data_IF_508308705667
#
_entry.id   IF_508308705667
#
_cell.length_a   1.000
_cell.length_b   1.000
_cell.length_c   1.000
_cell.angle_alpha   90.00
_cell.angle_beta   90.00
_cell.angle_gamma   90.00
#
_symmetry.space_group_name_H-M   'P 1'
#
loop_
_entity.id
_entity.type
_entity.pdbx_description
1 polymer ?
#
# COMPACT_ATOMS: atom_id res chain seq x y z
N UNK A 1 -20.94 -19.59 -10.75
CA UNK A 1 -19.78 -19.37 -10.66
C UNK A 1 -19.43 -17.62 -10.39
N UNK A 2 -19.38 -17.13 -9.09
CA UNK A 2 -18.97 -15.88 -9.35
C UNK A 2 -18.16 -15.46 -10.47
N UNK A 3 -18.36 -14.50 -11.05
CA UNK A 3 -17.46 -13.28 -11.64
C UNK A 3 -16.45 -12.82 -10.88
N UNK A 4 -15.11 -13.08 -11.34
CA UNK A 4 -13.92 -12.21 -10.37
C UNK A 4 -13.62 -11.92 -11.58
N UNK A 5 -13.58 -10.67 -11.53
CA UNK A 5 -12.59 -9.49 -12.60
C UNK A 5 -11.31 -9.61 -12.52
N UNK A 6 -10.73 -9.98 -11.33
CA UNK A 6 -9.39 -10.08 -11.11
C UNK A 6 -8.32 -11.71 -12.23
N UNK A 7 -9.58 -12.44 -12.43
CA UNK A 7 -9.07 -13.57 -13.34
C UNK A 7 -9.37 -12.85 -14.36
N UNK A 8 -10.32 -12.33 -14.64
CA UNK A 8 -10.94 -11.54 -16.30
C UNK A 8 -9.79 -10.85 -16.76
N UNK A 9 -9.36 -9.89 -15.96
CA UNK A 9 -8.85 -8.83 -16.59
C UNK A 9 -7.25 -9.03 -15.98
N UNK A 10 -6.99 -9.21 -14.74
CA UNK A 10 -5.69 -9.52 -14.34
C UNK A 10 -5.35 -10.81 -13.69
N UNK A 11 -4.95 -11.49 -15.23
CA UNK A 11 -4.47 -12.69 -14.86
C UNK A 11 -2.98 -12.86 -13.77
N UNK A 12 -2.88 -14.21 -12.89
CA UNK A 12 -2.69 -13.68 -11.89
C UNK A 12 -1.00 -14.37 -11.81
N UNK A 13 0.05 -14.27 -12.51
CA UNK A 13 1.51 -14.18 -12.52
C UNK A 13 2.22 -13.98 -11.60
N UNK A 14 3.41 -13.96 -11.27
CA UNK A 14 5.13 -13.62 -10.81
C UNK A 14 4.38 -12.23 -10.86
N UNK A 15 4.84 -11.44 -11.48
CA UNK A 15 4.85 -10.03 -11.34
C UNK A 15 3.52 -9.45 -10.98
N UNK A 16 2.11 -9.82 -11.17
CA UNK A 16 0.95 -9.58 -10.14
C UNK A 16 0.72 -9.97 -9.15
N UNK A 17 1.28 -11.23 -9.09
CA UNK A 17 1.28 -11.48 -6.78
C UNK A 17 2.30 -10.37 -6.14
N UNK A 18 3.06 -10.45 -7.25
CA UNK A 18 4.62 -9.90 -6.37
C UNK A 18 4.30 -8.04 -6.04
N UNK A 19 3.56 -7.79 -7.18
CA UNK A 19 3.08 -6.41 -7.05
C UNK A 19 1.96 -5.69 -6.24
N UNK A 20 0.94 -6.77 -6.38
CA UNK A 20 -0.48 -6.62 -6.22
C UNK A 20 -0.75 -7.67 -3.94
N UNK A 21 -0.46 -9.04 -5.21
CA UNK A 21 -0.77 -9.56 -3.70
C UNK A 21 -0.27 -8.92 -2.32
N UNK A 22 0.98 -9.03 -2.73
CA UNK A 22 2.19 -9.03 -1.42
C UNK A 22 1.50 -7.94 -1.22
N UNK A 23 0.95 -6.33 -1.25
CA UNK A 23 0.52 -5.64 -0.33
C UNK A 23 -0.96 -6.31 0.14
N UNK A 24 -1.59 -6.69 -0.44
CA UNK A 24 -2.96 -6.95 0.31
C UNK A 24 -2.55 -8.11 1.67
N UNK A 25 -1.68 -9.12 1.14
CA UNK A 25 -1.09 -10.13 2.36
C UNK A 25 -0.50 -9.18 3.37
N UNK A 26 0.40 -8.23 3.40
CA UNK A 26 0.82 -7.31 4.27
C UNK A 26 -0.53 -6.89 5.02
N UNK A 27 -0.85 -6.48 4.49
CA UNK A 27 -2.36 -5.35 4.99
C UNK A 27 -2.84 -6.48 5.81
N UNK A 28 -3.63 -7.48 5.10
CA UNK A 28 -4.22 -8.26 6.10
C UNK A 28 -3.64 -9.15 6.61
N UNK A 29 -2.36 -9.40 6.85
CA UNK A 29 -1.45 -9.97 7.72
C UNK A 29 -1.35 -9.15 9.21
N UNK A 30 -1.58 -7.87 9.08
CA UNK A 30 -1.53 -7.09 10.22
C UNK A 30 -2.99 -6.90 10.76
N UNK A 31 -4.15 -7.02 10.45
CA UNK A 31 -5.25 -6.31 11.05
C UNK A 31 -6.35 -7.72 10.82
N UNK A 32 -6.14 -8.86 9.85
CA UNK A 32 -7.26 -9.67 9.74
C UNK A 32 -7.54 -10.43 11.75
N UNK A 33 -8.50 -10.99 11.55
CA UNK A 33 -8.61 -11.85 12.77
C UNK A 33 -8.13 -13.22 12.07
N UNK A 34 -8.23 -13.88 11.31
CA UNK A 34 -7.60 -15.44 10.53
C UNK A 34 -6.52 -15.00 10.54
N UNK A 35 -5.34 -16.06 10.70
CA UNK A 35 -4.08 -16.44 10.36
C UNK A 35 -3.97 -16.02 8.47
N UNK A 36 -3.06 -15.36 8.02
CA UNK A 36 -2.69 -15.16 6.43
C UNK A 36 -1.53 -15.75 6.26
N UNK A 37 -1.00 -16.66 7.25
CA UNK A 37 0.36 -17.08 6.71
C UNK A 37 0.67 -17.88 5.54
N UNK A 38 -0.61 -19.36 5.54
CA UNK A 38 -1.21 -19.87 4.40
C UNK A 38 -1.19 -19.05 3.02
N UNK A 39 -1.36 -17.81 3.49
CA UNK A 39 -1.40 -16.96 1.89
C UNK A 39 -0.07 -16.50 1.13
N UNK A 40 0.76 -16.68 2.45
CA UNK A 40 2.00 -16.14 2.21
C UNK A 40 3.01 -16.54 0.90
N UNK A 41 2.69 -17.70 0.51
CA UNK A 41 3.14 -18.25 -1.07
C UNK A 41 2.69 -18.01 -2.29
N UNK A 42 1.51 -17.25 -1.70
CA UNK A 42 1.12 -16.62 -3.22
C UNK A 42 1.52 -15.37 -3.48
N UNK A 43 1.56 -14.36 -2.07
CA UNK A 43 2.24 -12.95 -1.98
C UNK A 43 3.64 -13.26 -2.68
N UNK A 44 4.02 -14.58 -2.67
CA UNK A 44 5.82 -14.71 -2.74
C UNK A 44 5.67 -14.84 -4.26
N UNK A 45 4.57 -15.10 -4.92
CA UNK A 45 4.42 -15.42 -6.44
C UNK A 45 4.27 -16.55 -6.93
N UNK A 46 3.95 -17.71 -5.78
CA UNK A 46 3.54 -19.09 -6.74
C UNK A 46 2.11 -18.95 -6.75
N UNK A 47 1.87 -18.81 -7.96
CA UNK A 47 1.01 -19.40 -8.68
C UNK A 47 -0.05 -19.86 -8.54
N UNK A 48 0.29 -21.27 -8.35
CA UNK A 48 -0.38 -22.53 -7.37
C UNK A 48 -0.42 -22.60 -5.90
N UNK A 49 -0.23 -21.50 -5.44
CA UNK A 49 -1.05 -21.49 -4.06
C UNK A 49 -1.90 -21.00 -3.99
N UNK A 50 -3.27 -21.09 -2.77
CA UNK A 50 -4.48 -20.40 -2.13
C UNK A 50 -4.16 -19.04 -2.63
N UNK A 51 -5.19 -18.47 -3.04
CA UNK A 51 -5.31 -16.79 -3.86
C UNK A 51 -5.88 -16.08 -2.34
N UNK A 52 -5.59 -15.12 -2.11
CA UNK A 52 -6.12 -13.78 -1.06
C UNK A 52 -7.84 -14.30 -1.10
N UNK A 53 -8.20 -14.12 -0.01
CA UNK A 53 -9.66 -13.88 0.31
C UNK A 53 -9.76 -12.43 -0.71
N UNK A 54 -11.27 -12.55 -0.49
CA UNK A 54 -11.33 -10.77 -1.14
C UNK A 54 -12.01 -10.05 -0.41
N UNK A 55 -11.77 -10.30 1.23
CA UNK A 55 -12.41 -9.73 2.31
C UNK A 55 -11.79 -10.44 3.64
N UNK A 56 -10.93 -9.46 4.66
CA UNK A 56 -11.18 -10.40 5.70
C UNK A 56 -11.31 -8.99 6.69
N UNK A 57 -12.22 -10.19 8.25
CA UNK A 57 -12.58 -9.26 9.33
C UNK A 57 -11.41 -8.82 10.29
N UNK A 58 -11.26 -7.47 10.43
CA UNK A 58 -10.10 -7.16 11.18
C UNK A 58 -10.33 -7.71 12.97
N UNK A 59 -9.00 -7.88 13.38
CA UNK A 59 -8.87 -7.97 14.76
C UNK A 59 -9.74 -7.13 15.63
N UNK A 60 -9.79 -6.28 15.29
CA UNK A 60 -10.63 -5.00 16.25
C UNK A 60 -10.95 -3.78 15.34
N UNK A 61 -11.97 -2.83 15.64
CA UNK A 61 -12.07 -1.50 14.83
C UNK A 61 -10.16 -0.76 14.57
N UNK A 62 -10.49 -0.15 13.38
CA UNK A 62 -9.53 0.06 12.96
C UNK A 62 -9.74 1.85 13.19
N UNK A 63 -8.78 2.38 13.64
CA UNK A 63 -8.34 4.32 13.87
C UNK A 63 -8.00 4.58 12.50
N UNK A 64 -8.15 6.13 12.54
CA UNK A 64 -7.51 6.47 11.27
C UNK A 64 -6.10 6.33 11.12
N UNK A 65 -5.82 5.89 12.39
CA UNK A 65 -3.77 5.95 12.69
C UNK A 65 -3.46 4.78 12.39
N UNK A 66 -3.80 3.69 12.55
CA UNK A 66 -4.10 2.10 12.11
C UNK A 66 -4.09 2.65 10.55
N UNK A 67 -4.94 3.21 9.84
CA UNK A 67 -4.76 3.15 8.25
C UNK A 67 -3.79 3.79 8.00
N UNK A 68 -3.75 4.82 8.56
CA UNK A 68 -2.00 6.07 8.46
C UNK A 68 -1.08 5.12 8.57
N UNK A 69 -1.06 4.03 9.16
CA UNK A 69 0.45 3.71 9.53
C UNK A 69 0.31 2.43 8.51
N UNK A 70 -0.55 1.63 7.85
CA UNK A 70 -0.73 0.59 6.99
C UNK A 70 -0.28 1.47 5.45
N UNK A 71 -0.67 2.89 5.43
CA UNK A 71 -0.28 3.35 4.14
C UNK A 71 1.44 3.76 4.37
N UNK A 72 2.30 3.41 4.98
CA UNK A 72 3.28 3.37 5.39
C UNK A 72 4.08 2.35 5.28
N UNK A 73 3.42 1.26 4.87
CA UNK A 73 4.29 -0.37 5.48
C UNK A 73 5.23 -0.35 4.22
N UNK A 74 6.44 -1.22 4.90
CA UNK A 74 7.34 -1.96 3.93
C UNK A 74 7.33 -2.81 3.78
N UNK A 75 6.72 -3.92 4.65
CA UNK A 75 6.65 -5.16 5.05
C UNK A 75 7.62 -5.48 5.89
N UNK A 76 7.82 -4.63 7.03
CA UNK A 76 8.60 -4.55 7.82
C UNK A 76 8.31 -6.05 8.98
N UNK A 77 9.25 -6.50 9.45
CA UNK A 77 9.00 -7.73 10.00
C UNK A 77 8.39 -8.84 9.36
N UNK A 78 8.38 -9.10 8.29
CA UNK A 78 8.03 -10.34 7.77
C UNK A 78 9.12 -11.08 6.81
N UNK A 79 8.83 -12.00 6.30
CA UNK A 79 8.96 -12.51 4.68
C UNK A 79 9.33 -11.93 3.71
N UNK A 80 8.75 -10.75 3.77
CA UNK A 80 8.62 -9.79 2.36
C UNK A 80 9.53 -8.40 3.10
N UNK A 81 9.41 -7.69 3.88
CA UNK A 81 10.45 -6.69 4.44
C UNK A 81 11.43 -6.37 3.06
N UNK A 82 11.55 -5.01 2.96
CA UNK A 82 12.49 -4.64 2.14
C UNK A 82 13.30 -4.08 2.50
N UNK A 83 13.82 -4.15 4.16
CA UNK A 83 14.42 -2.93 4.76
C UNK A 83 15.74 -4.30 5.31
N UNK A 84 15.34 -5.39 4.86
CA UNK A 84 16.37 -6.97 5.31
C UNK A 84 16.73 -7.74 4.26
N UNK A 85 16.31 -7.93 2.96
CA UNK A 85 16.44 -8.60 1.60
C UNK A 85 17.33 -7.87 0.97
N UNK A 86 17.63 -8.39 -0.47
CA UNK A 86 19.31 -8.34 -1.06
C UNK A 86 19.26 -6.79 -1.62
N UNK A 87 18.15 -6.25 -1.75
CA UNK A 87 18.00 -4.74 -2.19
C UNK A 87 18.12 -3.79 -1.27
N UNK A 88 18.09 -3.78 0.15
CA UNK A 88 18.39 -3.21 1.17
C UNK A 88 20.03 -2.37 1.32
N UNK A 89 20.56 -2.70 0.65
CA UNK A 89 21.87 -1.92 0.62
C UNK A 89 22.80 -1.78 2.05
N UNK A 90 23.71 -1.30 2.44
CA UNK A 90 24.48 -1.11 3.35
C UNK A 90 23.73 -0.18 4.40
N UNK A 91 22.38 0.22 4.22
CA UNK A 91 21.84 1.40 5.30
C UNK A 91 20.21 0.79 5.53
N UNK A 92 19.84 -0.78 4.76
CA UNK A 92 18.77 -1.57 5.59
C UNK A 92 17.95 -0.18 4.93
N UNK A 93 17.81 0.53 3.79
CA UNK A 93 16.99 0.50 3.07
C UNK A 93 15.95 0.44 2.58
N UNK A 94 14.56 0.38 2.75
CA UNK A 94 13.21 -0.15 2.19
C UNK A 94 12.95 0.56 1.08
N UNK A 95 13.52 1.55 0.55
CA UNK A 95 13.80 2.27 -0.40
C UNK A 95 14.60 2.08 -1.67
N UNK A 96 14.15 1.54 -2.84
CA UNK A 96 15.20 1.30 -3.74
C UNK A 96 15.31 2.51 -5.16
N UNK A 97 16.45 3.00 -5.29
CA UNK A 97 16.37 3.53 -6.70
C UNK A 97 15.87 2.98 -7.64
N UNK A 98 16.24 1.81 -7.78
CA UNK A 98 15.65 1.29 -8.99
C UNK A 98 15.11 -0.30 -8.51
N UNK A 99 14.20 -0.39 -9.47
CA UNK A 99 13.73 -2.17 -9.39
C UNK A 99 14.63 -3.24 -9.17
N UNK A 100 14.71 -4.16 -8.19
CA UNK A 100 15.63 -4.88 -8.10
C UNK A 100 15.23 -6.45 -8.97
N UNK A 101 15.53 -6.28 -10.03
CA UNK A 101 15.21 -7.32 -10.96
C UNK A 101 16.34 -8.52 -11.03
N UNK A 102 16.48 -9.89 -11.38
CA UNK A 102 17.57 -10.88 -11.61
C UNK A 102 16.99 -12.31 -11.80
N UNK A 103 17.70 -13.11 -12.72
CA UNK A 103 17.00 -14.28 -13.09
C UNK A 103 17.73 -15.49 -12.68
N UNK A 104 16.96 -16.37 -12.21
CA UNK A 104 17.96 -17.84 -11.42
C UNK A 104 17.01 -19.08 -12.58
N UNK A 105 17.90 -19.78 -13.71
CA UNK A 105 17.36 -20.66 -13.57
C UNK A 105 16.66 -20.47 -15.20
N UNK A 106 16.46 -19.89 -15.74
CA UNK A 106 15.71 -18.69 -16.72
C UNK A 106 14.37 -18.09 -16.38
N UNK A 107 14.27 -18.09 -15.14
CA UNK A 107 12.97 -17.51 -14.44
C UNK A 107 13.44 -16.35 -13.56
N UNK A 108 12.33 -15.64 -14.28
CA UNK A 108 12.66 -14.10 -13.65
C UNK A 108 12.06 -13.56 -12.29
N UNK A 109 12.69 -12.83 -11.34
CA UNK A 109 12.58 -12.47 -10.05
C UNK A 109 12.51 -11.22 -9.66
N UNK A 110 11.54 -10.46 -9.10
CA UNK A 110 11.96 -8.80 -8.23
C UNK A 110 10.98 -9.05 -7.40
N UNK A 111 11.39 -8.33 -6.26
CA UNK A 111 10.84 -7.84 -5.14
C UNK A 111 10.65 -6.33 -4.67
N UNK A 112 9.59 -5.91 -5.11
CA UNK A 112 9.56 -4.44 -5.50
C UNK A 112 7.90 -3.70 -5.17
N UNK A 113 7.51 -2.67 -4.84
CA UNK A 113 6.48 -1.94 -4.39
C UNK A 113 5.64 -2.39 -3.38
N UNK A 114 6.52 -1.93 -2.07
CA UNK A 114 5.55 -1.99 -0.97
C UNK A 114 4.13 -1.31 -1.13
N UNK A 115 3.64 -0.69 -0.03
CA UNK A 115 2.55 0.03 0.10
C UNK A 115 3.06 1.60 0.31
N UNK A 116 3.83 1.54 0.91
CA UNK A 116 4.71 3.16 0.83
C UNK A 116 6.12 3.05 0.20
N UNK A 117 5.83 3.73 -1.22
CA UNK A 117 6.75 3.63 -2.46
C UNK A 117 7.01 4.92 -2.57
N UNK A 118 8.52 5.25 -3.05
CA UNK A 118 9.11 6.66 -3.75
C UNK A 118 8.49 7.34 -4.62
N UNK A 119 7.47 6.25 -5.52
CA UNK A 119 7.03 6.20 -6.56
C UNK A 119 5.42 7.18 -6.13
N UNK A 120 5.15 6.73 -5.27
CA UNK A 120 3.82 7.31 -4.71
C UNK A 120 3.80 8.80 -5.10
N UNK A 121 2.62 9.73 -6.12
CA UNK A 121 2.50 10.97 -6.37
C UNK A 121 1.93 11.70 -5.18
N UNK A 122 0.84 11.48 -4.80
CA UNK A 122 -0.45 11.53 -3.74
C UNK A 122 -1.03 10.40 -2.75
N UNK A 123 -0.98 10.73 -1.37
CA UNK A 123 -1.62 9.69 -0.52
C UNK A 123 -2.76 10.45 0.06
N UNK A 124 -4.16 9.66 0.43
CA UNK A 124 -5.02 10.00 1.43
C UNK A 124 -6.04 8.77 1.63
N UNK A 125 -6.42 9.69 3.37
CA UNK A 125 -7.25 8.50 4.31
C UNK A 125 -8.57 9.18 4.15
N UNK A 126 -9.78 8.58 3.63
CA UNK A 126 -11.01 9.14 4.19
C UNK A 126 -11.41 8.37 5.01
N UNK A 127 -12.39 9.64 5.96
CA UNK A 127 -12.40 8.89 7.06
C UNK A 127 -14.44 10.03 7.21
N UNK A 128 -15.51 8.84 7.18
CA UNK A 128 -16.26 8.83 7.25
C UNK A 128 -17.56 9.09 8.42
N UNK A 129 -18.21 9.64 9.31
CA UNK A 129 -18.29 9.95 10.21
C UNK A 129 -20.20 10.28 10.09
N UNK A 130 -20.47 9.46 9.81
CA UNK A 130 -22.13 9.52 9.68
C UNK A 130 -23.20 10.07 10.65
N UNK A 131 -22.31 9.85 12.00
CA UNK A 131 -23.17 10.53 13.04
C UNK A 131 -22.89 12.55 13.57
N UNK A 132 -22.19 12.89 12.14
CA UNK A 132 -21.94 14.08 12.74
C UNK A 132 -22.50 14.99 11.61
N UNK A 133 -23.04 16.35 11.39
CA UNK A 133 -23.35 17.29 10.46
C UNK A 133 -22.37 16.92 9.13
N UNK A 134 -22.94 16.89 8.00
CA UNK A 134 -22.05 16.20 6.59
C UNK A 134 -21.42 17.27 6.24
N UNK A 135 -20.99 18.64 6.77
CA UNK A 135 -20.23 19.62 6.23
C UNK A 135 -18.75 18.99 7.08
N UNK A 136 -18.83 18.39 8.46
CA UNK A 136 -17.51 18.37 9.39
C UNK A 136 -17.58 16.59 9.28
N UNK A 137 -18.81 15.85 8.81
CA UNK A 137 -18.81 14.44 9.04
C UNK A 137 -17.62 13.90 8.12
N UNK A 138 -17.84 14.56 6.61
CA UNK A 138 -16.31 13.86 5.82
C UNK A 138 -15.13 14.31 6.13
N UNK A 139 -13.84 13.55 6.17
CA UNK A 139 -12.61 14.32 6.14
C UNK A 139 -11.47 13.62 5.61
N UNK A 140 -11.12 14.29 4.44
CA UNK A 140 -9.78 13.50 3.85
C UNK A 140 -8.60 13.65 4.35
N UNK A 141 -7.86 13.05 4.68
CA UNK A 141 -6.71 12.95 5.15
C UNK A 141 -5.24 13.17 4.14
N UNK A 142 -4.51 14.15 3.96
CA UNK A 142 -4.46 14.77 2.50
C UNK A 142 -3.00 14.54 2.24
N UNK A 143 -1.93 14.30 1.17
CA UNK A 143 -0.66 14.62 1.77
C UNK A 143 0.09 14.30 -0.07
N UNK A 144 0.88 14.77 -0.57
CA UNK A 144 1.27 14.90 -1.49
C UNK A 144 3.07 14.76 -1.41
N UNK A 145 3.12 12.90 -2.16
CA UNK A 145 4.66 11.97 -2.03
C UNK A 145 4.29 11.15 -1.42
N UNK A 146 5.12 10.14 -0.96
CA UNK A 146 5.35 8.82 -0.03
C UNK A 146 4.55 8.77 1.06
N UNK A 147 4.09 8.46 1.77
CA UNK A 147 3.32 8.58 2.86
C UNK A 147 4.22 8.94 4.10
N UNK A 148 5.57 8.10 4.35
CA UNK A 148 6.43 7.86 5.24
C UNK A 148 7.44 9.44 4.71
N UNK A 149 7.19 10.31 4.20
CA UNK A 149 7.74 11.22 3.47
C UNK A 149 7.19 12.75 3.89
N UNK A 150 5.52 12.52 4.22
CA UNK A 150 4.44 13.62 4.17
C UNK A 150 3.57 13.65 5.89
N UNK A 151 3.19 14.69 6.44
CA UNK A 151 2.27 14.83 7.13
C UNK A 151 1.00 14.64 5.95
N UNK A 152 0.24 14.00 6.90
CA UNK A 152 -1.23 14.40 6.07
C UNK A 152 -2.21 15.20 7.26
N UNK A 153 -2.99 15.97 6.11
CA UNK A 153 -3.56 17.30 6.76
C UNK A 153 -4.92 16.94 6.38
N UNK A 154 -5.72 17.45 7.33
CA UNK A 154 -7.07 16.88 7.44
C UNK A 154 -7.46 18.07 6.71
N UNK A 155 -8.44 17.25 5.51
CA UNK A 155 -9.08 18.14 4.68
C UNK A 155 -10.87 18.25 4.32
N UNK A 156 -11.60 19.27 5.28
CA UNK A 156 -13.08 19.04 5.37
C UNK A 156 -13.79 19.27 4.39
N UNK A 157 -15.01 18.52 4.24
CA UNK A 157 -16.22 18.90 3.28
C UNK A 157 -16.31 20.47 3.14
N UNK A 158 -16.40 21.30 4.23
CA UNK A 158 -16.43 22.52 4.75
C UNK A 158 -15.72 23.55 3.75
N UNK A 159 -14.11 22.74 3.49
CA UNK A 159 -13.65 23.98 3.49
C UNK A 159 -13.52 24.66 2.08
N UNK A 160 -13.49 26.11 2.49
CA UNK A 160 -13.76 26.81 1.14
C UNK A 160 -12.32 27.63 0.39
N UNK A 161 -10.88 27.09 1.07
CA UNK A 161 -10.02 27.73 0.30
C UNK A 161 -8.69 26.44 0.78
N UNK A 162 -7.72 26.31 0.19
CA UNK A 162 -6.47 25.01 0.08
C UNK A 162 -5.65 26.24 0.91
N UNK A 163 -4.83 25.36 1.66
CA UNK A 163 -3.53 26.55 1.90
C UNK A 163 -2.66 26.21 0.45
N UNK A 164 -1.98 27.77 0.12
CA UNK A 164 -0.99 28.49 -0.85
C UNK A 164 -0.40 27.01 -1.49
N UNK A 165 0.30 26.20 -0.53
CA UNK A 165 1.24 25.04 -0.83
C UNK A 165 0.60 23.79 -1.81
N UNK A 166 -0.71 23.88 -1.55
CA UNK A 166 -1.58 23.14 -2.78
C UNK A 166 -2.07 23.71 -3.65
N UNK A 167 -2.11 25.05 -3.63
CA UNK A 167 -3.32 25.93 -4.71
C UNK A 167 -2.69 26.46 -5.74
N UNK A 168 -1.09 26.66 -5.56
CA UNK A 168 0.26 27.61 -6.33
C UNK A 168 0.82 26.01 -6.57
N UNK A 169 1.78 26.07 -8.08
CA UNK A 169 2.83 25.69 -8.58
C UNK A 169 3.28 26.21 -9.44
N UNK A 170 4.61 26.18 -10.31
CA UNK A 170 5.30 26.70 -11.44
C UNK A 170 5.20 25.81 -12.25
N UNK A 171 4.73 24.24 -12.40
CA UNK A 171 4.68 23.72 -13.12
C UNK A 171 6.45 22.98 -13.52
N UNK A 172 7.06 23.46 -12.74
CA UNK A 172 8.88 22.81 -12.88
C UNK A 172 8.87 22.31 -11.33
N UNK A 173 9.19 20.76 -12.11
CA UNK A 173 9.64 20.12 -11.07
C UNK A 173 10.97 20.31 -10.04
N UNK A 174 11.52 21.62 -10.33
CA UNK A 174 12.67 22.14 -9.41
C UNK A 174 12.41 22.87 -8.67
N UNK A 175 11.25 23.53 -8.60
CA UNK A 175 10.85 24.76 -8.01
C UNK A 175 9.24 24.57 -7.29
#
# INVERSE_FOLDING_TARGET
QDFSFADAYAPADFGALRFCEARVWSFFNKWAAQDMTPYLAYAQGDTQAAPMPLYVKPKQPLSVQDVKDMMRDHYEGTPLALDSDLGMGPWEMPYRPTPLSYEVDGKKYFNERPISTQQTANVYVSQMRAWLPDHIGGVVWFGNDDTNMVPLTPVYCCAQSVPECYAQGTADCFH
#
